data_IF_918388199846
#
_entry.id   IF_918388199846
#
_cell.length_a   1.000
_cell.length_b   1.000
_cell.length_c   1.000
_cell.angle_alpha   90.00
_cell.angle_beta   90.00
_cell.angle_gamma   90.00
#
_symmetry.space_group_name_H-M   'P 1'
#
loop_
_entity.id
_entity.type
_entity.pdbx_description
1 polymer ?
#
# COMPACT_ATOMS: atom_id res chain seq x y z
N UNK A 1 -13.08 5.19 -6.88
CA UNK A 1 -11.54 5.10 -6.38
C UNK A 1 -11.74 6.27 -5.22
N UNK A 2 -10.97 5.81 -3.53
CA UNK A 2 -11.39 6.84 -2.62
C UNK A 2 -10.38 7.80 -2.26
N UNK A 3 -10.15 8.73 -2.11
CA UNK A 3 -9.19 9.96 -1.45
C UNK A 3 -8.39 9.65 -0.89
N UNK A 4 -8.77 8.42 0.30
CA UNK A 4 -7.93 7.88 1.58
C UNK A 4 -7.04 6.83 0.52
N UNK A 5 -6.84 6.22 -0.84
CA UNK A 5 -6.57 5.63 -0.98
C UNK A 5 -5.63 6.37 -2.23
N UNK A 6 -5.94 7.37 -2.37
CA UNK A 6 -5.19 8.04 -3.13
C UNK A 6 -4.12 8.81 -2.10
N UNK A 7 -4.35 9.16 -0.86
CA UNK A 7 -3.32 9.74 0.03
C UNK A 7 -2.18 9.03 0.73
N UNK A 8 -2.67 7.23 0.62
CA UNK A 8 -1.68 6.29 1.05
C UNK A 8 -1.04 6.04 -0.05
N UNK A 9 -1.26 6.05 -1.68
CA UNK A 9 -0.43 5.90 -2.46
C UNK A 9 0.58 6.62 -2.99
N UNK A 10 0.31 8.45 -2.46
CA UNK A 10 1.00 9.18 -2.74
C UNK A 10 1.86 9.05 -1.65
N UNK A 11 2.17 8.95 -0.33
CA UNK A 11 2.82 8.49 1.38
C UNK A 11 3.75 7.09 0.61
N UNK A 12 3.11 6.79 -0.36
CA UNK A 12 4.32 5.38 -0.39
C UNK A 12 4.80 5.88 -1.49
N UNK A 13 5.04 6.85 -2.09
CA UNK A 13 5.59 7.40 -3.35
C UNK A 13 5.33 7.28 -4.78
N UNK A 14 3.72 5.98 -5.04
CA UNK A 14 3.04 5.63 -6.11
C UNK A 14 2.60 7.07 -6.61
N UNK A 15 2.35 7.06 -8.13
CA UNK A 15 2.10 8.20 -8.84
C UNK A 15 0.33 7.14 -9.46
N UNK A 16 -0.47 8.23 -9.10
CA UNK A 16 -1.74 8.17 -9.58
C UNK A 16 -1.87 7.63 -11.30
N UNK A 17 -0.93 7.99 -11.75
CA UNK A 17 -1.26 7.77 -13.35
C UNK A 17 -0.75 6.74 -13.07
N UNK A 18 0.41 5.59 -12.70
CA UNK A 18 0.63 4.55 -13.07
C UNK A 18 0.09 3.56 -12.56
N UNK A 19 -1.02 4.02 -11.25
CA UNK A 19 -2.23 3.02 -11.11
C UNK A 19 -3.35 3.43 -12.03
N UNK A 20 -3.80 3.97 -12.76
CA UNK A 20 -4.59 3.79 -13.74
C UNK A 20 -4.73 2.31 -15.01
N UNK A 21 -3.44 2.13 -15.05
CA UNK A 21 -2.89 1.06 -15.55
C UNK A 21 -3.36 0.09 -15.02
N UNK A 22 -3.25 -0.01 -13.71
CA UNK A 22 -3.77 -1.40 -12.52
C UNK A 22 -5.05 -1.63 -12.61
N UNK A 23 -5.69 -0.81 -12.69
CA UNK A 23 -7.62 -0.84 -12.50
C UNK A 23 -7.73 -1.91 -13.63
N UNK A 24 -8.67 -3.17 -12.67
CA UNK A 24 -8.47 -4.04 -13.85
C UNK A 24 -10.12 -3.72 -14.63
N UNK A 25 -10.33 -4.61 -15.49
CA UNK A 25 -11.25 -4.54 -16.82
C UNK A 25 -12.31 -6.02 -15.88
N UNK A 26 -13.44 -5.74 -16.66
CA UNK A 26 -14.55 -6.50 -16.57
C UNK A 26 -13.87 -7.78 -16.69
N UNK A 27 -13.56 -8.41 -17.67
CA UNK A 27 -12.66 -9.36 -18.08
C UNK A 27 -11.80 -9.96 -16.98
N UNK A 28 -10.59 -8.90 -16.51
CA UNK A 28 -10.03 -9.56 -15.25
C UNK A 28 -10.26 -9.69 -13.97
N UNK A 29 -11.53 -10.44 -14.22
CA UNK A 29 -12.09 -10.92 -12.38
C UNK A 29 -11.13 -11.48 -11.02
N UNK A 30 -10.03 -12.39 -11.75
CA UNK A 30 -8.47 -12.68 -11.07
C UNK A 30 -8.33 -11.56 -10.29
N UNK A 31 -8.29 -9.99 -10.99
CA UNK A 31 -7.07 -9.02 -10.49
C UNK A 31 -8.21 -8.56 -9.21
N UNK A 32 -7.07 -8.25 -8.35
CA UNK A 32 -7.76 -7.46 -7.05
C UNK A 32 -7.76 -6.08 -7.40
N UNK A 33 -9.04 -5.30 -6.98
CA UNK A 33 -9.20 -3.49 -7.14
C UNK A 33 -7.70 -2.72 -6.84
N UNK A 34 -7.38 -2.26 -7.55
CA UNK A 34 -5.91 -0.89 -7.28
C UNK A 34 -6.19 -0.44 -5.63
N UNK A 35 -7.49 -0.12 -5.11
CA UNK A 35 -7.81 -0.18 -3.76
C UNK A 35 -7.28 -0.69 -2.64
N UNK A 36 -7.64 -2.41 -3.09
CA UNK A 36 -7.27 -3.27 -2.05
C UNK A 36 -5.81 -3.60 -2.26
N UNK A 37 -5.15 -3.45 -3.28
CA UNK A 37 -3.66 -3.86 -3.04
C UNK A 37 -2.89 -2.81 -2.59
N UNK A 38 -3.40 -1.67 -2.24
CA UNK A 38 -3.02 -0.33 -1.76
C UNK A 38 -3.17 -0.64 -0.31
N UNK A 39 -3.86 -0.59 0.10
CA UNK A 39 -4.58 -0.90 1.56
C UNK A 39 -3.16 -1.86 2.04
N UNK A 40 -2.90 -3.38 1.57
CA UNK A 40 -2.54 -4.10 2.00
C UNK A 40 -0.87 -3.87 1.71
N UNK A 41 -0.69 -3.29 1.14
CA UNK A 41 0.78 -2.72 0.77
C UNK A 41 1.20 -1.61 1.75
N UNK A 42 -0.11 -0.95 2.17
CA UNK A 42 0.19 0.40 3.31
C UNK A 42 0.06 0.03 4.39
N UNK A 43 -0.47 -1.23 4.88
CA UNK A 43 -0.44 -2.04 6.17
C UNK A 43 1.06 -3.15 6.33
N UNK A 44 1.37 -3.31 5.34
CA UNK A 44 2.64 -4.45 5.18
C UNK A 44 3.74 -3.46 5.69
N UNK A 45 3.72 -1.97 4.94
CA UNK A 45 4.83 -1.05 5.46
C UNK A 45 4.99 -0.34 7.07
N UNK A 46 3.53 -0.61 7.45
CA UNK A 46 3.58 -0.16 8.24
C UNK A 46 4.09 -1.04 9.62
N UNK A 47 3.26 -2.21 9.38
CA UNK A 47 4.14 -3.61 10.54
C UNK A 47 5.62 -4.06 9.95
N UNK A 48 6.05 -3.46 9.00
CA UNK A 48 7.58 -3.79 8.60
C UNK A 48 8.65 -2.79 9.40
N UNK A 49 7.99 -0.84 9.61
CA UNK A 49 7.83 0.26 10.51
C UNK A 49 8.34 -0.40 11.86
N UNK A 50 7.06 -0.89 12.55
CA UNK A 50 6.84 -0.95 13.73
C UNK A 50 7.92 -2.54 14.20
N UNK A 51 7.98 -3.35 13.48
CA UNK A 51 8.93 -4.86 13.62
C UNK A 51 10.62 -3.84 13.63
N UNK A 52 10.46 -3.14 12.93
CA UNK A 52 11.60 -2.18 12.81
C UNK A 52 12.28 -0.98 14.14
N UNK A 53 11.04 -0.65 14.51
CA UNK A 53 11.31 -0.11 15.47
C UNK A 53 11.36 -0.97 16.77
N UNK A 54 10.79 -2.09 17.00
CA UNK A 54 10.60 -2.80 18.38
C UNK A 54 12.38 -3.40 18.24
N UNK A 55 12.77 -3.94 17.35
CA UNK A 55 14.16 -4.53 17.14
C UNK A 55 15.08 -3.67 17.39
N UNK A 56 14.87 -2.57 16.97
CA UNK A 56 16.01 -1.11 17.44
C UNK A 56 15.91 -0.96 19.34
N UNK A 57 14.55 -0.89 19.36
CA UNK A 57 14.57 -0.66 20.76
C UNK A 57 15.04 -1.97 21.79
N UNK A 58 14.86 -3.10 21.92
CA UNK A 58 15.38 -3.78 22.27
C UNK A 58 16.43 -4.31 22.11
N UNK A 59 17.72 -3.81 20.76
CA UNK A 59 18.62 -3.61 20.73
C UNK A 59 19.47 -2.24 21.44
N UNK A 60 18.80 -1.80 21.91
CA UNK A 60 19.49 -0.66 22.43
C UNK A 60 19.32 -0.42 24.32
N UNK A 61 18.82 -1.46 24.58
CA UNK A 61 18.69 -1.96 26.09
C UNK A 61 19.75 -2.93 26.03
#
# INVERSE_FOLDING_TARGET
>A
MNDETLKMAREMGLNPRSLIKNIPSPSQQWKAPVSTWIREMYQERLDKARRKKERKEISAE
#
